data_IF_712232690481
#
_entry.id   IF_712232690481
#
_cell.length_a   1.000
_cell.length_b   1.000
_cell.length_c   1.000
_cell.angle_alpha   90.00
_cell.angle_beta   90.00
_cell.angle_gamma   90.00
#
_symmetry.space_group_name_H-M   'P 1'
#
loop_
_entity.id
_entity.type
_entity.pdbx_description
1 polymer ?
#
# COMPACT_ATOMS: atom_id res chain seq x y z
N UNK A 1 -4.65 -11.95 -13.46
CA UNK A 1 -3.44 -11.96 -14.46
C UNK A 1 -2.85 -10.28 -14.75
N UNK A 2 -1.31 -10.68 -15.19
CA UNK A 2 -0.96 -9.53 -14.81
C UNK A 2 -0.77 -8.58 -16.37
N UNK A 3 -1.67 -7.50 -16.39
CA UNK A 3 -1.52 -6.41 -16.98
C UNK A 3 -0.77 -4.88 -17.64
N UNK A 4 -0.29 -4.77 -19.00
CA UNK A 4 0.82 -3.97 -19.29
C UNK A 4 -0.21 -2.39 -19.16
N UNK A 5 -1.49 -2.42 -18.91
CA UNK A 5 -2.15 -1.36 -18.71
C UNK A 5 -3.40 -1.51 -17.60
N UNK A 6 -2.73 -1.24 -15.91
CA UNK A 6 -3.46 -1.76 -15.12
C UNK A 6 -4.11 -0.44 -14.90
N UNK A 7 -5.61 -0.70 -14.70
CA UNK A 7 -6.96 -0.01 -13.52
C UNK A 7 -6.65 0.41 -12.49
N UNK A 8 -6.98 1.57 -12.07
CA UNK A 8 -6.88 2.03 -10.24
C UNK A 8 -7.39 0.95 -9.67
N UNK A 9 -8.70 0.48 -10.29
CA UNK A 9 -9.21 -0.87 -9.67
C UNK A 9 -8.25 -1.77 -9.27
N UNK A 10 -7.66 -2.04 -10.64
CA UNK A 10 -6.53 -3.46 -10.35
C UNK A 10 -5.51 -2.89 -9.43
N UNK A 11 -5.00 -1.45 -9.29
CA UNK A 11 -4.24 -1.23 -8.08
C UNK A 11 -4.51 -1.32 -7.38
N UNK A 12 -5.80 -0.53 -6.51
CA UNK A 12 -6.17 -1.35 -5.13
C UNK A 12 -6.41 -2.50 -4.99
N UNK A 13 -6.68 -3.54 -5.73
CA UNK A 13 -6.72 -5.38 -5.48
C UNK A 13 -5.50 -5.58 -5.08
N UNK A 14 -4.35 -4.93 -5.29
CA UNK A 14 -3.17 -5.48 -4.91
C UNK A 14 -3.15 -5.18 -3.56
N UNK A 15 -3.35 -4.09 -2.86
CA UNK A 15 -3.23 -3.30 -1.78
C UNK A 15 -4.04 -4.26 -0.37
N UNK A 16 -5.09 -5.02 -1.18
CA UNK A 16 -6.14 -5.76 -0.22
C UNK A 16 -5.25 -6.86 0.71
N UNK A 17 -5.80 -6.85 2.01
CA UNK A 17 -5.50 -7.24 3.15
C UNK A 17 -4.37 -7.20 3.49
N UNK A 18 -4.13 -5.57 3.63
CA UNK A 18 -2.91 -4.74 4.36
C UNK A 18 -3.86 -4.04 5.40
N UNK A 19 -3.07 -4.09 6.48
CA UNK A 19 -3.87 -3.83 7.99
C UNK A 19 -3.09 -3.07 8.40
N UNK A 20 -3.83 -1.84 9.16
CA UNK A 20 -3.47 -0.88 9.90
C UNK A 20 -3.47 -1.13 11.36
N UNK A 21 -2.61 -1.54 12.35
CA UNK A 21 -3.16 -2.27 13.56
C UNK A 21 -2.67 -0.74 14.81
N UNK A 22 -3.18 -1.03 15.71
CA UNK A 22 -2.65 0.28 16.72
C UNK A 22 -2.19 -0.17 17.68
N UNK A 23 -1.32 -0.52 18.51
CA UNK A 23 -0.78 -0.62 19.54
C UNK A 23 -0.05 0.38 20.53
N UNK A 24 -0.64 0.80 21.46
CA UNK A 24 -0.21 1.28 22.40
C UNK A 24 -0.20 2.55 22.22
N UNK A 25 -0.84 3.42 21.12
CA UNK A 25 -0.74 4.56 20.31
C UNK A 25 0.33 4.24 19.31
N UNK A 26 0.90 3.43 19.21
CA UNK A 26 1.95 3.47 17.81
C UNK A 26 1.29 2.45 16.49
N UNK A 27 1.14 3.47 15.91
CA UNK A 27 0.37 2.75 14.51
C UNK A 27 1.93 1.39 13.99
N UNK A 28 1.07 0.47 13.34
CA UNK A 28 1.88 -0.60 12.53
C UNK A 28 1.36 -0.79 11.29
N UNK A 29 1.71 -0.73 9.97
CA UNK A 29 1.01 -1.66 9.18
C UNK A 29 1.58 -2.58 8.90
N UNK A 30 0.36 -3.70 8.85
CA UNK A 30 1.14 -4.96 8.25
C UNK A 30 0.44 -5.65 7.36
N UNK A 31 1.45 -6.73 6.30
CA UNK A 31 1.23 -7.36 5.02
C UNK A 31 1.46 -6.20 4.28
N UNK A 32 2.53 -5.28 4.63
CA UNK A 32 3.06 -4.64 3.56
C UNK A 32 4.14 -5.21 2.69
N UNK A 33 4.08 -5.31 1.51
CA UNK A 33 5.80 -6.52 0.64
C UNK A 33 6.16 -5.09 -0.05
N UNK A 34 7.30 -5.87 -0.80
CA UNK A 34 7.64 -5.42 -1.63
C UNK A 34 7.03 -4.80 -2.82
N UNK A 35 6.35 -5.41 -3.20
CA UNK A 35 5.87 -5.28 -4.15
C UNK A 35 4.45 -4.22 -3.98
N UNK A 36 4.26 -4.38 -2.62
CA UNK A 36 3.32 -2.74 -2.77
C UNK A 36 4.43 -1.52 -2.43
N UNK A 37 5.50 -1.66 -2.15
CA UNK A 37 6.43 -0.36 -1.92
C UNK A 37 6.77 -0.50 -3.26
N UNK A 38 7.19 -1.09 -4.09
CA UNK A 38 7.25 -0.77 -5.72
C UNK A 38 6.34 0.02 -6.44
N UNK A 39 5.06 -0.61 -6.07
CA UNK A 39 3.92 0.00 -7.01
C UNK A 39 3.46 1.63 -6.09
N UNK A 40 3.87 1.92 -5.03
CA UNK A 40 4.10 3.19 -4.34
C UNK A 40 4.58 3.96 -4.57
N UNK A 41 5.77 4.09 -5.39
CA UNK A 41 6.78 4.50 -6.11
C UNK A 41 5.70 5.55 -6.82
N UNK A 42 5.18 5.09 -7.66
CA UNK A 42 4.48 5.83 -8.78
C UNK A 42 3.21 6.39 -8.68
N UNK A 43 2.83 6.42 -6.83
CA UNK A 43 1.49 7.05 -7.03
C UNK A 43 2.38 8.29 -6.17
N UNK A 44 1.13 9.37 -5.92
CA UNK A 44 1.60 10.66 -5.50
C UNK A 44 2.31 10.58 -4.44
N UNK A 45 3.05 11.37 -3.76
CA UNK A 45 3.35 11.46 -2.16
C UNK A 45 2.63 11.50 -1.05
N UNK A 46 1.19 12.46 -0.87
CA UNK A 46 0.43 11.69 -0.32
C UNK A 46 -0.13 10.45 0.19
N UNK A 47 -0.51 9.10 -1.29
CA UNK A 47 -0.78 8.09 -0.73
C UNK A 47 0.49 7.14 -0.42
N UNK A 48 1.25 7.82 -0.66
CA UNK A 48 2.62 7.11 0.01
C UNK A 48 3.21 6.92 1.68
N UNK A 49 2.60 8.21 1.87
CA UNK A 49 3.05 8.82 3.36
C UNK A 49 1.82 7.80 4.22
N UNK A 50 0.84 7.35 4.04
CA UNK A 50 -0.32 6.73 4.20
C UNK A 50 0.35 5.45 4.93
N UNK A 51 0.97 4.60 4.11
CA UNK A 51 1.94 3.20 4.37
C UNK A 51 3.46 3.90 4.85
N UNK A 52 3.71 4.55 4.56
CA UNK A 52 5.32 4.78 5.09
C UNK A 52 5.60 5.54 6.70
N UNK A 53 4.15 6.54 7.41
CA UNK A 53 4.60 7.38 8.66
C UNK A 53 3.40 5.77 9.53
N UNK A 54 4.51 5.63 9.68
CA UNK A 54 4.84 4.69 10.67
C UNK A 54 6.04 5.05 12.03
#
# INVERSE_FOLDING_TARGET
KPTESPTLRWIFQCFQGIHLLMIQGFQRVLNLTESHCHILQFLPNACQKYYFST
#
